data_IF_893513714961
#
_entry.id   IF_893513714961
#
_cell.length_a   1.000
_cell.length_b   1.000
_cell.length_c   1.000
_cell.angle_alpha   90.00
_cell.angle_beta   90.00
_cell.angle_gamma   90.00
#
_symmetry.space_group_name_H-M   'P 1'
#
loop_
_entity.id
_entity.type
_entity.pdbx_description
1 polymer ?
#
# COMPACT_ATOMS: atom_id res chain seq x y z
N UNK A 1 7.53 14.71 1.38
CA UNK A 1 7.82 15.19 0.47
C UNK A 1 7.86 16.65 0.25
N UNK A 2 6.30 17.66 0.54
CA UNK A 2 5.92 18.26 0.31
C UNK A 2 6.46 19.12 1.58
N UNK A 3 6.65 18.92 2.63
CA UNK A 3 6.95 19.92 4.08
C UNK A 3 8.45 19.93 3.32
N UNK A 4 9.27 18.92 3.50
CA UNK A 4 10.62 18.93 3.14
C UNK A 4 11.28 20.06 1.76
N UNK A 5 10.43 19.94 0.66
CA UNK A 5 10.64 20.60 -0.19
C UNK A 5 9.69 21.85 -1.01
N UNK A 6 8.75 22.34 -0.04
CA UNK A 6 8.08 23.46 -0.24
C UNK A 6 7.06 23.37 -1.67
N UNK A 7 6.81 22.39 -1.88
CA UNK A 7 6.34 21.92 -3.38
C UNK A 7 4.50 21.19 -2.80
N UNK A 8 3.77 21.43 -4.38
CA UNK A 8 2.56 20.22 -4.17
C UNK A 8 3.10 19.25 -4.73
N UNK A 9 3.00 18.33 -4.26
CA UNK A 9 2.98 16.73 -5.02
C UNK A 9 1.77 15.99 -5.24
N UNK A 10 1.68 15.72 -6.25
CA UNK A 10 0.29 15.02 -6.68
C UNK A 10 0.60 13.25 -7.48
N UNK A 11 -0.66 12.90 -7.16
CA UNK A 11 -0.16 11.44 -6.99
C UNK A 11 -0.91 11.00 -8.79
N UNK A 12 0.05 10.65 -9.70
CA UNK A 12 -0.50 9.84 -10.66
C UNK A 12 -0.09 8.20 -10.70
N UNK A 13 -1.58 7.79 -11.12
CA UNK A 13 -1.49 6.35 -11.23
C UNK A 13 -1.73 5.78 -13.16
N UNK A 14 -0.89 4.65 -12.95
CA UNK A 14 -1.05 4.28 -14.29
C UNK A 14 -0.18 3.28 -14.39
N UNK A 15 -0.55 1.85 -15.40
CA UNK A 15 0.23 0.80 -15.37
C UNK A 15 0.57 1.14 -17.10
N UNK A 16 1.81 -0.45 -17.48
CA UNK A 16 2.02 -0.39 -18.50
C UNK A 16 1.07 -0.78 -19.74
N UNK A 17 0.51 -2.13 -18.95
CA UNK A 17 -0.67 -3.07 -19.80
C UNK A 17 -1.38 -1.87 -20.56
N UNK A 18 -1.50 -0.46 -20.10
CA UNK A 18 -3.02 0.27 -20.45
C UNK A 18 -2.44 0.90 -21.52
N UNK A 19 -1.88 2.45 -20.47
CA UNK A 19 -1.34 3.56 -21.03
C UNK A 19 0.29 3.92 -20.74
N UNK A 20 0.28 3.62 -19.40
CA UNK A 20 1.69 3.66 -18.93
C UNK A 20 0.53 4.71 -17.74
N UNK A 21 1.68 5.76 -17.28
CA UNK A 21 1.05 7.33 -16.64
C UNK A 21 -0.02 7.65 -16.91
N UNK A 22 -0.81 8.11 -16.08
CA UNK A 22 -2.64 9.10 -16.63
C UNK A 22 -3.47 8.17 -16.81
N UNK A 23 -3.72 6.97 -15.96
CA UNK A 23 -4.82 6.35 -16.07
C UNK A 23 -5.86 6.92 -15.05
N UNK A 24 -5.16 7.07 -13.77
CA UNK A 24 -5.88 8.48 -13.00
C UNK A 24 -5.33 9.44 -12.36
N UNK A 25 -5.62 10.32 -11.84
CA UNK A 25 -4.71 11.41 -11.46
C UNK A 25 -5.38 12.51 -9.91
N UNK A 26 -4.55 12.29 -9.11
CA UNK A 26 -4.66 13.82 -8.06
C UNK A 26 -5.32 15.04 -8.45
N UNK A 27 -5.76 15.77 -8.14
CA UNK A 27 -6.59 17.13 -8.03
C UNK A 27 -6.08 17.91 -6.86
N UNK A 28 -6.18 19.50 -7.19
CA UNK A 28 -5.67 19.96 -5.86
C UNK A 28 -6.83 19.71 -4.66
N UNK A 29 -7.52 19.16 -4.79
CA UNK A 29 -8.08 19.06 -3.60
C UNK A 29 -7.96 17.74 -2.90
N UNK A 30 -6.67 17.03 -3.60
CA UNK A 30 -6.34 15.44 -2.69
C UNK A 30 -7.48 14.94 -2.20
N UNK A 31 -8.43 14.90 -2.57
CA UNK A 31 -9.32 13.81 -1.88
C UNK A 31 -9.76 12.58 -3.09
N UNK A 32 -8.51 12.07 -3.71
CA UNK A 32 -8.62 10.52 -4.62
C UNK A 32 -7.94 11.08 -5.95
N UNK A 33 -8.08 10.42 -6.62
CA UNK A 33 -7.16 10.43 -7.99
C UNK A 33 -8.87 10.31 -9.23
N UNK A 34 -8.88 11.27 -10.02
CA UNK A 34 -10.08 11.07 -11.10
C UNK A 34 -9.51 10.00 -12.39
N UNK A 35 -9.81 9.13 -11.95
CA UNK A 35 -10.22 7.77 -13.25
C UNK A 35 -10.35 8.79 -14.84
N UNK A 36 -10.08 8.81 -15.83
CA UNK A 36 -10.53 9.42 -16.78
C UNK A 36 -11.26 8.65 -17.44
N UNK A 37 -12.30 8.44 -17.34
CA UNK A 37 -14.02 7.99 -18.02
C UNK A 37 -14.08 7.51 -19.29
N UNK A 38 -13.34 8.73 -19.88
CA UNK A 38 -13.66 8.72 -21.37
C UNK A 38 -13.00 7.88 -21.95
N UNK A 39 -11.49 7.45 -21.36
CA UNK A 39 -10.45 6.27 -21.56
C UNK A 39 -10.35 5.08 -21.39
N UNK A 40 -11.21 4.89 -19.84
CA UNK A 40 -11.11 3.69 -18.97
C UNK A 40 -12.72 3.71 -18.63
N UNK A 41 -13.46 2.08 -18.64
CA UNK A 41 -14.30 1.84 -17.56
C UNK A 41 -13.16 1.72 -16.55
N UNK A 42 -14.12 1.79 -15.30
CA UNK A 42 -13.65 0.97 -14.23
C UNK A 42 -14.25 0.81 -13.66
N UNK A 43 -14.04 -0.88 -12.74
CA UNK A 43 -15.20 -1.49 -11.58
C UNK A 43 -14.01 -1.66 -10.77
N UNK A 44 -14.81 -1.82 -9.72
CA UNK A 44 -14.22 -2.73 -8.22
C UNK A 44 -14.79 -4.05 -7.98
N UNK A 45 -14.14 -5.11 -7.96
CA UNK A 45 -14.64 -6.06 -7.76
C UNK A 45 -14.23 -7.02 -6.34
N UNK A 46 -15.34 -8.06 -5.69
CA UNK A 46 -14.29 -8.59 -4.42
C UNK A 46 -13.48 -9.57 -5.38
N UNK A 47 -12.12 -9.80 -4.81
CA UNK A 47 -11.34 -10.54 -5.47
C UNK A 47 -11.61 -11.81 -5.59
N UNK A 48 -12.41 -12.72 -4.79
CA UNK A 48 -12.88 -13.69 -3.77
C UNK A 48 -14.02 -14.52 -4.95
N UNK A 49 -14.82 -13.65 -5.29
CA UNK A 49 -16.19 -13.66 -5.62
C UNK A 49 -16.63 -13.23 -7.20
N UNK A 50 -15.60 -12.24 -7.11
CA UNK A 50 -15.68 -11.62 -8.48
C UNK A 50 -16.96 -10.75 -8.79
N UNK A 51 -17.58 -10.79 -7.49
CA UNK A 51 -18.96 -9.76 -8.15
C UNK A 51 -18.41 -8.62 -7.81
N UNK A 52 -19.28 -7.34 -8.64
CA UNK A 52 -19.07 -5.65 -8.16
C UNK A 52 -19.01 -5.80 -6.64
N UNK A 53 -17.89 -4.71 -6.28
CA UNK A 53 -18.23 -4.35 -4.84
C UNK A 53 -18.82 -2.54 -5.21
N UNK A 54 -19.74 -2.72 -3.63
CA UNK A 54 -20.58 -0.87 -3.55
C UNK A 54 -19.30 0.10 -3.42
N UNK A 55 -19.65 0.95 -4.17
CA UNK A 55 -18.53 2.17 -4.02
C UNK A 55 -18.38 2.29 -2.52
N UNK A 56 -16.99 3.08 -2.30
CA UNK A 56 -16.60 3.36 -1.17
C UNK A 56 -15.85 1.94 -0.38
N UNK A 57 -16.53 1.07 -0.78
CA UNK A 57 -15.81 -0.42 -0.25
C UNK A 57 -14.69 -1.01 -0.87
N UNK A 58 -13.60 -1.28 -0.68
CA UNK A 58 -12.19 -1.82 -0.83
C UNK A 58 -12.84 -3.41 -1.93
N UNK A 59 -11.80 -3.21 -2.76
CA UNK A 59 -12.07 -4.14 -3.49
C UNK A 59 -10.66 -3.82 -5.00
N UNK A 60 -10.79 -4.85 -5.83
CA UNK A 60 -9.67 -5.07 -7.03
C UNK A 60 -9.99 -4.63 -7.78
N UNK A 61 -9.55 -3.16 -8.69
CA UNK A 61 -9.22 -2.53 -9.25
C UNK A 61 -9.37 -3.46 -10.47
N UNK A 62 -10.82 -3.32 -11.96
CA UNK A 62 -10.80 -4.23 -13.25
C UNK A 62 -11.17 -2.78 -13.75
N UNK A 63 -10.33 -2.80 -15.12
CA UNK A 63 -10.03 -1.84 -16.33
C UNK A 63 -10.43 -2.14 -17.43
N UNK A 64 -11.31 -1.82 -18.12
CA UNK A 64 -11.61 -1.87 -19.98
C UNK A 64 -11.04 -0.53 -20.20
N UNK A 65 -10.50 -0.59 -21.48
CA UNK A 65 -9.85 0.61 -22.20
C UNK A 65 -11.22 0.46 -23.21
N UNK A 66 -11.52 2.00 -23.30
CA UNK A 66 -12.22 2.03 -24.25
C UNK A 66 -11.80 2.94 -25.83
N UNK A 67 -10.48 3.09 -25.05
CA UNK A 67 -10.26 4.03 -26.91
C UNK A 67 -9.05 3.53 -27.44
N UNK A 68 -8.33 2.81 -26.79
CA UNK A 68 -7.33 1.46 -27.40
C UNK A 68 -7.74 0.85 -28.15
N UNK A 69 -7.13 1.46 -29.65
CA UNK A 69 -7.32 0.36 -30.58
C UNK A 69 -6.19 -0.71 -31.20
N UNK A 70 -4.64 -0.74 -30.64
CA UNK A 70 -4.10 -1.59 -31.55
C UNK A 70 -3.99 -3.33 -30.14
N UNK A 71 -4.29 -2.31 -29.05
CA UNK A 71 -4.40 -3.89 -27.62
C UNK A 71 -5.24 -3.18 -26.86
N UNK A 72 -6.64 -3.50 -27.15
CA UNK A 72 -7.66 -3.26 -26.18
C UNK A 72 -7.28 -4.32 -25.21
N UNK A 73 -7.99 -3.29 -23.88
CA UNK A 73 -8.10 -5.04 -22.61
C UNK A 73 -9.48 -4.96 -21.99
N UNK A 74 -10.17 -5.98 -22.32
CA UNK A 74 -11.82 -6.02 -21.31
C UNK A 74 -11.34 -6.55 -20.14
N UNK A 75 -12.15 -5.84 -18.93
CA UNK A 75 -11.86 -6.49 -17.56
C UNK A 75 -10.69 -6.85 -17.19
N UNK A 76 -9.35 -5.98 -17.49
CA UNK A 76 -8.38 -6.71 -16.92
C UNK A 76 -8.40 -6.45 -15.14
N UNK A 77 -7.73 -7.63 -14.51
CA UNK A 77 -7.50 -7.88 -13.41
C UNK A 77 -6.41 -6.77 -13.05
N UNK A 78 -5.99 -5.79 -12.24
CA UNK A 78 -5.01 -4.63 -11.93
C UNK A 78 -4.49 -5.86 -11.05
N UNK A 79 -4.91 -6.63 -10.53
CA UNK A 79 -4.51 -6.29 -8.68
C UNK A 79 -4.36 -5.85 -7.79
N UNK A 80 -4.99 -4.39 -8.44
CA UNK A 80 -4.71 -3.35 -7.08
C UNK A 80 -6.01 -2.75 -6.07
N UNK A 81 -5.73 -3.22 -4.93
CA UNK A 81 -6.52 -2.65 -4.13
C UNK A 81 -7.00 -1.54 -4.12
N UNK A 82 -8.10 -1.07 -3.99
CA UNK A 82 -8.68 0.46 -4.38
C UNK A 82 -10.12 0.78 -3.83
N UNK A 83 -10.59 1.64 -3.57
CA UNK A 83 -11.89 2.10 -3.16
C UNK A 83 -12.52 3.37 -4.54
N UNK A 84 -13.68 2.99 -4.78
CA UNK A 84 -14.42 3.92 -5.91
C UNK A 84 -15.60 4.80 -5.12
N UNK A 85 -15.11 6.21 -5.52
CA UNK A 85 -16.05 7.54 -5.12
C UNK A 85 -16.77 7.91 -6.20
N UNK A 86 -18.01 7.87 -6.51
CA UNK A 86 -18.96 8.42 -7.52
C UNK A 86 -19.32 9.85 -7.34
N UNK A 87 -19.10 10.52 -5.93
CA UNK A 87 -19.38 12.03 -5.71
C UNK A 87 -18.58 13.07 -6.65
N UNK A 88 -19.39 14.10 -6.85
CA UNK A 88 -18.44 15.03 -7.83
C UNK A 88 -17.60 15.96 -6.98
N UNK A 89 -16.29 15.73 -7.28
CA UNK A 89 -14.76 16.44 -6.79
C UNK A 89 -15.60 18.15 -6.39
N UNK A 90 -15.09 18.46 -5.67
CA UNK A 90 -15.26 20.15 -5.30
C UNK A 90 -14.10 20.99 -6.84
N UNK A 91 -13.53 19.92 -7.22
CA UNK A 91 -12.67 20.55 -8.87
C UNK A 91 -13.98 20.89 -9.68
N UNK A 92 -15.09 20.18 -9.76
CA UNK A 92 -15.98 20.52 -10.46
C UNK A 92 -16.25 19.12 -11.97
N UNK A 93 -15.14 18.41 -11.70
CA UNK A 93 -14.75 17.58 -12.31
C UNK A 93 -16.30 16.07 -11.66
N UNK A 94 -16.81 15.69 -12.78
CA UNK A 94 -17.96 14.73 -12.56
C UNK A 94 -16.62 13.09 -13.12
N UNK A 95 -15.48 13.13 -13.30
CA UNK A 95 -15.26 11.51 -13.14
C UNK A 95 -15.02 11.02 -11.82
N UNK A 96 -15.36 9.89 -11.99
CA UNK A 96 -15.21 8.89 -10.68
C UNK A 96 -14.16 8.66 -10.16
N UNK A 97 -13.52 8.83 -8.50
CA UNK A 97 -12.17 9.05 -8.15
C UNK A 97 -12.13 7.82 -7.47
N UNK A 98 -10.94 7.48 -7.86
CA UNK A 98 -10.21 6.11 -6.93
C UNK A 98 -9.14 7.02 -5.68
N UNK A 99 -9.54 5.70 -4.98
CA UNK A 99 -7.97 5.62 -3.59
C UNK A 99 -6.93 5.64 -4.11
N UNK A 100 -6.21 6.26 -3.30
CA UNK A 100 -4.16 5.69 -3.71
C UNK A 100 -4.55 4.18 -3.89
N UNK A 101 -3.83 3.40 -4.27
CA UNK A 101 -3.95 1.77 -4.70
C UNK A 101 -3.29 1.46 -2.77
N UNK A 102 -4.02 0.59 -2.13
CA UNK A 102 -3.80 0.34 -0.80
C UNK A 102 -3.48 -1.21 -0.87
N UNK A 103 -2.56 -1.58 -1.65
CA UNK A 103 -1.94 -2.61 -2.16
C UNK A 103 -2.55 -3.90 -3.04
N UNK A 104 -1.69 -4.75 -3.19
CA UNK A 104 -1.87 -5.86 -4.45
C UNK A 104 -2.45 -7.14 -4.08
N UNK A 105 -3.64 -7.59 -4.75
CA UNK A 105 -4.16 -8.96 -4.23
C UNK A 105 -3.03 -10.18 -4.26
N UNK A 106 -2.05 -9.71 -5.11
CA UNK A 106 -0.65 -10.99 -5.33
C UNK A 106 0.51 -10.47 -4.90
N UNK A 107 0.87 -9.48 -4.10
CA UNK A 107 1.20 -8.89 -2.83
C UNK A 107 0.74 -9.31 -1.45
N UNK A 108 -0.54 -9.62 -1.42
CA UNK A 108 -0.92 -9.92 -0.05
C UNK A 108 -0.68 -10.99 0.57
N UNK A 109 -0.34 -11.02 2.08
CA UNK A 109 -0.19 -11.93 2.66
C UNK A 109 -1.59 -12.19 3.68
N UNK A 110 -1.72 -13.89 3.70
CA UNK A 110 -2.57 -14.47 4.49
C UNK A 110 -1.92 -14.87 5.59
N UNK A 111 -1.98 -14.02 6.73
CA UNK A 111 -1.34 -14.79 8.17
C UNK A 111 -2.11 -14.65 9.27
N UNK A 112 -2.12 -16.14 10.13
CA UNK A 112 -3.69 -16.36 10.80
C UNK A 112 -4.69 -15.99 9.94
N UNK A 113 -4.97 -16.35 9.09
CA UNK A 113 -6.42 -15.82 8.20
C UNK A 113 -6.77 -14.58 8.24
N UNK A 114 -6.01 -13.87 8.50
CA UNK A 114 -6.17 -12.63 8.54
C UNK A 114 -5.24 -11.42 7.44
N UNK A 115 -5.88 -11.31 5.97
CA UNK A 115 -5.58 -10.32 5.11
C UNK A 115 -4.53 -8.95 5.33
N UNK A 116 -3.20 -9.58 5.24
CA UNK A 116 -2.27 -7.99 5.82
C UNK A 116 -1.65 -7.76 4.48
N UNK A 117 -1.56 -6.45 4.13
CA UNK A 117 -1.27 -5.51 3.27
C UNK A 117 0.47 -5.04 3.80
N UNK A 118 1.72 -4.93 2.71
CA UNK A 118 2.89 -4.30 2.78
C UNK A 118 2.34 -3.10 3.39
N UNK A 119 1.57 -1.86 2.46
CA UNK A 119 1.30 -1.03 2.72
C UNK A 119 0.70 -0.23 3.68
N UNK A 120 -0.04 -1.46 4.52
CA UNK A 120 -0.78 -1.11 6.43
C UNK A 120 -0.07 -1.00 6.91
N UNK A 121 1.36 -1.72 6.53
CA UNK A 121 2.70 -1.72 7.66
C UNK A 121 3.52 -0.41 7.12
N UNK A 122 3.47 0.12 5.89
CA UNK A 122 4.29 1.12 5.72
C UNK A 122 3.28 2.16 6.48
N UNK A 123 2.25 2.54 6.20
CA UNK A 123 0.93 3.60 6.88
C UNK A 123 1.09 3.88 8.12
N UNK A 124 1.59 2.72 9.06
CA UNK A 124 1.96 2.65 10.41
C UNK A 124 3.33 3.23 10.88
N UNK A 125 3.80 2.42 10.09
CA UNK A 125 5.62 3.44 10.05
C UNK A 125 5.75 4.56 9.89
N UNK A 126 5.18 5.26 9.11
CA UNK A 126 5.27 6.43 8.99
C UNK A 126 4.92 7.55 10.05
N UNK A 127 3.55 6.80 10.34
CA UNK A 127 2.99 7.74 11.43
C UNK A 127 3.75 7.25 13.19
N UNK A 128 4.73 6.41 13.07
CA UNK A 128 5.44 6.91 14.35
C UNK A 128 6.62 6.98 14.20
N UNK A 129 7.50 8.58 15.25
CA UNK A 129 8.06 9.06 14.89
C UNK A 129 9.36 8.33 15.73
N UNK A 130 10.46 8.54 15.26
CA UNK A 130 11.68 7.58 15.26
C UNK A 130 12.01 6.80 14.54
N UNK A 131 10.88 6.86 13.59
CA UNK A 131 11.19 5.26 13.00
C UNK A 131 11.64 5.90 11.49
N UNK A 132 12.57 4.99 10.55
CA UNK A 132 13.30 5.63 9.16
C UNK A 132 11.79 4.81 8.33
N UNK A 133 11.90 5.23 7.15
CA UNK A 133 10.42 5.08 6.26
C UNK A 133 11.03 3.20 5.39
N UNK A 134 12.28 2.54 6.17
CA UNK A 134 13.21 1.59 5.64
C UNK A 134 13.05 0.44 6.53
N UNK A 135 12.59 -0.30 5.58
CA UNK A 135 11.81 -2.30 6.10
C UNK A 135 11.93 -3.15 5.58
N UNK A 136 11.67 -4.28 6.39
CA UNK A 136 11.49 -5.81 5.38
C UNK A 136 10.47 -6.33 6.52
N UNK A 137 9.12 -6.87 5.95
CA UNK A 137 8.61 -8.07 6.24
C UNK A 137 8.95 -8.87 5.90
N UNK A 138 9.46 -9.95 7.32
CA UNK A 138 9.55 -11.58 6.89
C UNK A 138 7.52 -12.38 7.22
N UNK A 139 8.16 -13.25 6.96
CA UNK A 139 6.75 -14.22 7.01
C UNK A 139 7.26 -15.37 7.48
N UNK A 140 7.29 -16.04 8.48
CA UNK A 140 7.59 -17.35 8.87
C UNK A 140 6.75 -18.18 9.00
N UNK A 141 6.92 -18.96 9.77
CA UNK A 141 5.82 -20.69 10.06
C UNK A 141 6.80 -21.37 11.15
N UNK A 142 6.39 -20.82 12.17
CA UNK A 142 6.94 -21.36 13.43
C UNK A 142 5.73 -22.02 14.15
N UNK A 143 5.72 -23.98 14.03
CA UNK A 143 5.06 -25.27 15.01
C UNK A 143 3.63 -24.74 14.49
N UNK A 144 3.13 -24.35 12.77
CA UNK A 144 2.14 -25.10 12.38
C UNK A 144 1.32 -23.21 12.15
N UNK A 145 1.83 -22.07 12.92
CA UNK A 145 1.50 -21.15 13.16
C UNK A 145 2.16 -20.35 12.01
N UNK A 146 1.40 -19.30 11.61
CA UNK A 146 1.96 -18.44 10.18
C UNK A 146 2.40 -16.98 11.58
N UNK A 147 3.76 -16.75 11.31
CA UNK A 147 4.23 -15.27 12.26
C UNK A 147 4.78 -14.53 11.20
N UNK A 148 4.34 -13.31 11.76
CA UNK A 148 5.34 -12.02 10.72
C UNK A 148 5.78 -11.09 11.39
N UNK A 149 7.47 -10.83 11.44
CA UNK A 149 8.61 -10.26 12.01
C UNK A 149 8.37 -8.94 11.06
N UNK A 150 8.42 -7.77 11.53
CA UNK A 150 8.43 -6.34 10.70
C UNK A 150 9.64 -5.92 11.05
N UNK A 151 10.53 -5.78 10.20
CA UNK A 151 12.24 -5.22 10.57
C UNK A 151 12.48 -3.82 10.13
N UNK A 152 12.76 -2.94 10.90
CA UNK A 152 12.46 -1.50 10.85
C UNK A 152 13.72 -0.89 11.40
N UNK A 153 13.65 0.07 10.61
CA UNK A 153 15.42 0.80 10.71
C UNK A 153 15.01 2.02 11.30
N UNK A 154 16.04 2.48 12.59
CA UNK A 154 15.79 3.44 13.24
C UNK A 154 16.80 4.34 12.96
N UNK A 155 16.91 5.42 13.33
CA UNK A 155 17.53 6.88 12.94
C UNK A 155 19.24 6.80 14.26
N UNK A 156 20.31 7.26 13.33
CA UNK A 156 21.32 7.23 14.45
C UNK A 156 20.77 7.69 15.76
N UNK A 157 20.39 8.54 15.70
CA UNK A 157 19.74 9.17 16.94
C UNK A 157 19.60 8.49 18.21
N UNK A 158 18.44 7.77 17.36
CA UNK A 158 17.62 6.25 18.17
C UNK A 158 18.45 5.55 18.82
N UNK A 159 19.45 4.78 17.78
CA UNK A 159 20.31 3.60 17.98
C UNK A 159 21.24 4.37 19.39
N UNK A 160 21.95 5.44 18.97
CA UNK A 160 22.59 6.27 20.65
C UNK A 160 22.09 6.79 21.84
N UNK A 161 21.01 6.37 21.82
CA UNK A 161 20.42 6.59 22.84
C UNK A 161 20.37 5.34 23.81
N UNK A 162 19.91 5.64 25.17
CA UNK A 162 19.68 4.72 26.32
C UNK A 162 18.08 3.57 25.86
N UNK A 163 18.87 2.01 26.10
CA UNK A 163 18.21 1.19 26.25
C UNK A 163 16.70 1.04 26.62
N UNK A 164 16.40 1.72 27.11
CA UNK A 164 15.02 2.42 27.49
C UNK A 164 13.96 2.52 26.28
N UNK A 165 14.95 3.94 25.34
CA UNK A 165 14.20 4.28 24.50
C UNK A 165 13.69 3.47 24.03
N UNK A 166 14.43 2.46 22.67
CA UNK A 166 14.51 1.50 21.96
C UNK A 166 13.47 0.66 22.14
N UNK A 167 13.61 0.38 23.45
CA UNK A 167 12.08 -0.78 23.89
C UNK A 167 10.54 0.05 24.15
N UNK A 168 10.91 1.56 24.52
CA UNK A 168 9.59 2.72 24.32
C UNK A 168 9.06 2.31 23.17
N UNK A 169 9.96 2.70 22.16
CA UNK A 169 9.78 2.85 20.72
C UNK A 169 8.93 1.50 20.18
N UNK A 170 9.62 0.68 20.33
CA UNK A 170 9.36 -0.49 19.65
C UNK A 170 7.87 -0.98 20.06
N UNK A 171 7.85 -1.20 21.68
CA UNK A 171 6.44 -0.85 22.12
C UNK A 171 5.11 -0.30 21.19
N UNK A 172 5.33 1.34 21.02
CA UNK A 172 5.12 2.40 20.70
C UNK A 172 4.26 1.52 19.05
N UNK A 173 5.32 1.26 18.31
CA UNK A 173 5.59 0.36 16.87
C UNK A 173 4.71 -0.74 17.28
N UNK A 174 4.57 -1.56 17.89
CA UNK A 174 3.78 -3.19 18.13
C UNK A 174 2.02 -2.51 18.52
N UNK A 175 2.48 -1.45 19.18
CA UNK A 175 0.69 -1.40 19.73
C UNK A 175 0.09 -0.95 18.19
N UNK A 176 0.39 0.27 17.61
CA UNK A 176 -0.04 0.66 16.37
C UNK A 176 -0.32 -0.55 15.14
N UNK A 177 0.44 -1.51 15.19
CA UNK A 177 0.68 -2.42 14.23
C UNK A 177 -0.14 -3.53 14.46
N UNK A 178 -0.33 -3.71 15.34
CA UNK A 178 -1.69 -4.54 16.80
C UNK A 178 -2.96 -3.75 16.16
N UNK A 179 -3.47 -2.87 16.82
CA UNK A 179 -4.20 -2.27 16.16
C UNK A 179 -4.55 -2.01 14.55
N UNK A 180 -3.56 -1.81 13.87
CA UNK A 180 -3.69 -1.98 12.07
C UNK A 180 -4.13 -3.16 11.82
N UNK A 181 -3.22 -3.87 12.05
CA UNK A 181 -3.11 -5.16 11.53
C UNK A 181 -4.27 -6.25 11.74
N UNK A 182 -4.77 -6.27 13.35
CA UNK A 182 -6.23 -7.10 14.05
C UNK A 182 -4.70 -8.43 14.44
N UNK A 183 -3.75 -8.49 13.94
CA UNK A 183 -2.83 -9.15 14.54
C UNK A 183 -1.69 -9.24 15.14
N UNK A 184 -1.00 -10.25 16.18
CA UNK A 184 0.25 -9.86 16.92
C UNK A 184 1.44 -9.43 15.74
N UNK A 185 2.32 -9.00 15.62
CA UNK A 185 3.58 -8.83 15.08
C UNK A 185 4.59 -8.47 15.97
N UNK A 186 5.86 -9.36 15.63
CA UNK A 186 6.64 -8.84 16.06
C UNK A 186 7.86 -8.26 15.27
N UNK A 187 7.97 -7.45 16.28
CA UNK A 187 9.00 -5.79 15.53
C UNK A 187 10.54 -5.99 15.72
N UNK A 188 10.93 -5.91 15.46
CA UNK A 188 12.58 -6.09 15.28
C UNK A 188 13.03 -4.57 14.98
N UNK A 189 13.98 -3.73 15.88
CA UNK A 189 14.84 -2.63 15.08
C UNK A 189 15.73 -2.80 15.28
N UNK A 190 16.48 -2.42 13.89
CA UNK A 190 17.52 -2.86 12.88
C UNK A 190 18.40 -1.35 13.03
N UNK A 191 19.48 -1.53 13.06
CA UNK A 191 20.59 -0.88 12.82
C UNK A 191 20.57 0.12 11.18
N UNK A 192 20.68 1.14 11.21
CA UNK A 192 20.82 2.26 9.88
C UNK A 192 21.37 1.31 8.60
N UNK A 193 20.46 1.39 7.69
CA UNK A 193 21.68 0.78 6.78
C UNK A 193 21.79 -0.84 6.56
N UNK A 194 21.04 -1.89 7.29
CA UNK A 194 21.75 -2.86 7.53
C UNK A 194 20.42 -3.47 6.22
N UNK A 195 19.17 -2.60 5.83
CA UNK A 195 18.62 -3.63 4.85
C UNK A 195 18.58 -3.14 3.98
N UNK A 196 18.85 -4.49 2.91
CA UNK A 196 19.80 -4.10 1.07
C UNK A 196 18.83 -2.53 0.64
N UNK A 197 19.13 -1.96 0.03
CA UNK A 197 18.21 -1.80 -0.65
C UNK A 197 18.47 -1.64 -2.14
N UNK A 198 17.41 -1.63 -3.18
CA UNK A 198 17.65 -2.09 -4.44
C UNK A 198 17.28 -0.82 -5.31
N UNK A 199 17.66 -0.76 -6.24
CA UNK A 199 17.32 0.06 -7.27
C UNK A 199 16.13 0.07 -8.06
N UNK A 200 15.19 -0.72 -7.96
CA UNK A 200 13.77 -0.73 -8.58
C UNK A 200 12.84 -0.64 -7.43
N UNK A 201 11.81 -1.77 -7.67
CA UNK A 201 10.39 -1.84 -6.81
C UNK A 201 11.04 -2.56 -4.94
N UNK A 202 11.00 -1.94 -4.08
CA UNK A 202 11.82 -2.78 -2.78
C UNK A 202 10.83 -3.36 -2.29
N UNK A 203 12.17 -4.79 -2.40
CA UNK A 203 11.70 -6.00 -2.10
C UNK A 203 11.61 -6.12 -0.31
N UNK A 204 10.42 -5.41 -0.47
CA UNK A 204 9.70 -5.43 0.95
C UNK A 204 9.19 -6.67 1.93
N UNK A 205 9.01 -7.76 1.33
CA UNK A 205 8.69 -9.20 1.90
C UNK A 205 9.53 -10.20 1.39
N UNK A 206 9.76 -11.41 2.49
CA UNK A 206 10.80 -11.83 2.22
C UNK A 206 9.56 -13.31 3.00
N UNK A 207 8.99 -14.42 1.98
CA UNK A 207 8.43 -15.60 2.74
C UNK A 207 9.14 -16.50 2.64
N UNK A 208 9.41 -17.10 4.13
CA UNK A 208 10.40 -18.35 4.45
C UNK A 208 9.68 -19.35 4.80
N UNK A 209 8.15 -19.06 4.82
CA UNK A 209 7.61 -20.45 4.92
C UNK A 209 7.28 -22.03 3.92
N UNK A 210 8.02 -22.77 4.03
CA UNK A 210 8.29 -23.63 3.27
C UNK A 210 6.74 -24.07 2.88
N UNK A 211 6.69 -24.62 1.42
CA UNK A 211 5.28 -24.81 0.79
C UNK A 211 5.07 -26.45 0.76
#
# INVERSE_FOLDING_TARGET
IEAKLGVTAIDIYGLTELLGPGVSCECSYKTGMHIWEDHFLAEVIDPVTEQPSPYGKQGELVLTTLTKEAMPVLRFKTHDIVNLYPETCECGRTMIRMSKVHGRTDDMLIVRGVNVFPTQIESVLLSVEGVEPQYQIIVDRERHLDEIEIWVEVSDAVFSDEMRSLEELEKSVRAEMDSVLGIAARVKLVEPKTITRTEGKAKRVVDRREL
#
